data_IF_242545943917
#
_entry.id   IF_242545943917
#
_cell.length_a   1.000
_cell.length_b   1.000
_cell.length_c   1.000
_cell.angle_alpha   90.00
_cell.angle_beta   90.00
_cell.angle_gamma   90.00
#
_symmetry.space_group_name_H-M   'P 1'
#
loop_
_entity.id
_entity.type
_entity.pdbx_description
1 polymer ?
#
# COMPACT_ATOMS: atom_id res chain seq x y z
N UNK A 1 2.42 -5.29 13.96
CA UNK A 1 2.79 -5.35 12.79
C UNK A 1 1.66 -4.87 11.53
N UNK A 2 0.54 -4.71 12.08
CA UNK A 2 -0.25 -4.23 11.52
C UNK A 2 -0.20 -2.91 11.41
N UNK A 3 0.09 -2.26 12.28
CA UNK A 3 0.52 -0.65 12.70
C UNK A 3 1.80 -0.23 11.09
N UNK A 4 2.65 -1.12 11.02
CA UNK A 4 4.06 -0.68 10.60
C UNK A 4 3.51 -0.43 8.87
N UNK A 5 2.76 -1.27 8.49
CA UNK A 5 2.21 -1.56 7.17
C UNK A 5 0.49 -0.14 6.96
N UNK A 6 0.58 -0.16 7.91
CA UNK A 6 -0.16 1.19 7.90
C UNK A 6 0.17 2.21 7.51
N UNK A 7 0.92 2.59 8.54
CA UNK A 7 2.34 3.68 8.31
C UNK A 7 3.15 3.89 7.34
N UNK A 8 3.33 3.15 6.70
CA UNK A 8 3.75 3.25 5.45
C UNK A 8 3.01 3.16 4.34
N UNK A 9 1.64 2.54 4.34
CA UNK A 9 0.67 2.84 3.15
C UNK A 9 0.11 4.53 3.48
N UNK A 10 -0.22 4.72 4.81
CA UNK A 10 -0.47 6.30 4.98
C UNK A 10 1.13 7.20 4.31
N UNK A 11 2.23 7.02 5.05
CA UNK A 11 2.93 7.97 4.55
C UNK A 11 3.37 7.94 2.55
N UNK A 12 3.36 6.43 2.03
CA UNK A 12 3.02 6.85 0.14
C UNK A 12 1.87 7.70 0.46
N UNK A 13 0.90 7.14 0.23
CA UNK A 13 -0.70 8.02 0.12
C UNK A 13 -0.49 9.93 0.71
N UNK A 14 0.55 10.48 1.20
CA UNK A 14 0.82 11.71 1.99
C UNK A 14 2.08 12.24 0.49
N UNK A 15 2.90 11.10 0.07
CA UNK A 15 3.48 11.67 -0.97
C UNK A 15 3.13 11.26 -2.38
N UNK A 16 1.38 11.45 -2.31
CA UNK A 16 1.04 11.45 -4.03
C UNK A 16 1.17 12.97 -4.63
N UNK A 17 2.03 13.24 -5.49
CA UNK A 17 1.87 14.12 -6.07
C UNK A 17 1.06 14.75 -6.75
N UNK A 18 0.78 16.30 -6.56
CA UNK A 18 -0.60 16.78 -7.09
C UNK A 18 -0.98 16.56 -8.41
N UNK A 19 -0.07 16.29 -9.71
CA UNK A 19 0.03 16.42 -11.19
C UNK A 19 -0.60 14.48 -11.26
N UNK A 20 -0.32 13.93 -9.86
CA UNK A 20 -0.97 12.37 -10.53
C UNK A 20 -2.22 12.29 -10.33
N UNK A 21 -2.45 12.43 -11.88
CA UNK A 21 -3.68 11.80 -12.48
C UNK A 21 -4.38 10.60 -12.33
N UNK A 22 -5.19 9.71 -11.81
CA UNK A 22 -5.83 8.34 -11.63
C UNK A 22 -5.47 7.76 -10.26
N UNK A 23 -5.35 6.51 -10.03
CA UNK A 23 -5.26 5.88 -9.22
C UNK A 23 -3.73 5.60 -9.04
N UNK A 24 -3.04 5.97 -7.46
CA UNK A 24 -1.64 6.18 -7.33
C UNK A 24 -1.23 5.22 -6.59
N UNK A 25 -1.82 4.17 -6.29
CA UNK A 25 -1.73 2.59 -5.87
C UNK A 25 -2.83 2.13 -6.60
N UNK A 26 -2.55 0.75 -7.18
CA UNK A 26 -3.06 0.09 -8.20
C UNK A 26 -3.74 -1.26 -6.94
N UNK A 27 -2.75 -1.55 -6.51
CA UNK A 27 -2.56 -3.09 -6.15
C UNK A 27 -1.64 -3.29 -4.92
N UNK A 28 -1.60 -3.46 -4.06
CA UNK A 28 -0.88 -3.70 -2.84
C UNK A 28 -0.61 -5.44 -2.70
N UNK A 29 0.49 -6.16 -2.04
CA UNK A 29 1.27 -7.42 -1.94
C UNK A 29 2.21 -7.13 -0.98
N UNK A 30 1.63 -8.26 -0.29
CA UNK A 30 2.26 -8.38 0.98
C UNK A 30 3.21 -9.92 1.10
N UNK A 31 4.27 -9.52 0.99
CA UNK A 31 5.16 -10.98 1.10
C UNK A 31 5.98 -10.96 2.02
N UNK A 32 6.10 -12.18 2.95
CA UNK A 32 7.60 -12.84 3.51
C UNK A 32 8.99 -12.97 2.63
N UNK A 33 10.05 -12.94 2.94
CA UNK A 33 10.99 -13.18 2.41
C UNK A 33 11.14 -14.23 1.63
N UNK A 34 10.45 -15.57 1.36
CA UNK A 34 10.25 -16.52 1.17
C UNK A 34 9.02 -17.29 1.35
N UNK A 35 7.99 -16.30 1.22
CA UNK A 35 6.39 -16.84 1.55
C UNK A 35 5.74 -16.33 0.34
N UNK A 36 4.54 -17.16 -0.57
CA UNK A 36 3.57 -16.16 -1.48
C UNK A 36 2.88 -15.31 -1.08
N UNK A 37 2.64 -14.32 -2.05
CA UNK A 37 2.09 -12.66 -1.82
C UNK A 37 0.74 -12.95 -1.51
N UNK A 38 0.04 -12.22 -0.57
CA UNK A 38 -1.44 -11.88 -0.51
C UNK A 38 -1.70 -10.17 -0.76
N UNK A 39 -2.88 -10.67 -1.58
CA UNK A 39 -3.02 -9.35 -2.32
C UNK A 39 -3.96 -8.43 -1.22
N UNK A 40 -3.75 -7.30 -1.02
CA UNK A 40 -4.37 -6.37 -0.08
C UNK A 40 -5.49 -5.45 -0.75
N UNK A 41 -6.60 -5.48 0.00
CA UNK A 41 -7.22 -4.27 -0.45
C UNK A 41 -7.43 -3.16 0.10
N UNK A 42 -6.92 -2.17 -0.93
CA UNK A 42 -6.56 -0.75 -0.63
C UNK A 42 -7.82 0.17 -0.29
N UNK A 43 -9.25 -0.52 -0.24
CA UNK A 43 -10.25 0.24 0.14
C UNK A 43 -10.81 -0.96 1.73
N UNK A 44 -10.21 -1.33 2.04
CA UNK A 44 -10.40 -1.91 3.44
C UNK A 44 -8.98 -1.61 4.66
N UNK A 45 -8.71 -0.44 4.86
CA UNK A 45 -8.16 0.15 5.66
C UNK A 45 -7.65 1.46 6.18
#
# INVERSE_FOLDING_TARGET
MAENAKELITTIKKLKPATAKGDYMKSIYLSSTMSPSINIDIKSV
#
